data_IF_334105576913
#
_entry.id   IF_334105576913
#
_cell.length_a   1.000
_cell.length_b   1.000
_cell.length_c   1.000
_cell.angle_alpha   90.00
_cell.angle_beta   90.00
_cell.angle_gamma   90.00
#
_symmetry.space_group_name_H-M   'P 1'
#
loop_
_entity.id
_entity.type
_entity.pdbx_description
1 polymer ?
#
# COMPACT_ATOMS: atom_id res chain seq x y z
N UNK A 1 -0.69 -0.95 -16.87
CA UNK A 1 -2.62 -1.53 -16.20
C UNK A 1 -1.97 -1.61 -14.65
N UNK A 2 -2.59 -1.14 -13.75
CA UNK A 2 -2.44 -0.85 -12.53
C UNK A 2 -2.91 -2.27 -11.19
N UNK A 3 -2.16 -2.28 -10.69
CA UNK A 3 -2.79 -3.88 -9.93
C UNK A 3 -2.41 -3.30 -7.79
N UNK A 4 -3.12 -3.92 -7.46
CA UNK A 4 -2.79 -4.59 -6.09
C UNK A 4 -2.83 -5.69 -5.44
N UNK A 5 -2.26 -5.96 -4.65
CA UNK A 5 -2.78 -6.89 -3.89
C UNK A 5 -3.11 -7.29 -2.87
N UNK A 6 -4.25 -8.13 -2.28
CA UNK A 6 -4.82 -8.35 -1.32
C UNK A 6 -4.12 -10.13 -0.33
N UNK A 7 -3.95 -9.39 0.47
CA UNK A 7 -3.04 -10.91 1.31
C UNK A 7 -4.50 -10.87 2.83
N UNK A 8 -5.08 -12.16 2.96
CA UNK A 8 -6.02 -12.26 4.12
C UNK A 8 -5.04 -13.89 4.58
N UNK A 9 -5.44 -14.46 6.07
CA UNK A 9 -5.12 -15.83 6.61
C UNK A 9 -6.75 -15.94 6.59
N UNK A 10 -7.11 -17.07 5.86
CA UNK A 10 -8.65 -17.64 5.90
C UNK A 10 -8.76 -19.54 6.44
N UNK A 11 -9.14 -19.76 7.48
CA UNK A 11 -9.05 -20.94 7.41
C UNK A 11 -7.96 -21.46 7.71
N UNK A 12 -6.85 -21.26 8.18
CA UNK A 12 -5.78 -21.02 8.61
C UNK A 12 -4.45 -21.14 7.22
N UNK A 13 -5.31 -20.66 5.76
CA UNK A 13 -4.70 -21.07 4.89
C UNK A 13 -4.41 -19.44 4.47
N UNK A 14 -3.15 -19.18 3.90
CA UNK A 14 -2.94 -17.47 3.31
C UNK A 14 -3.07 -17.73 2.05
N UNK A 15 -3.78 -16.89 1.92
CA UNK A 15 -4.40 -16.27 0.58
C UNK A 15 -4.00 -14.68 0.11
N UNK A 16 -3.61 -14.87 -1.05
CA UNK A 16 -2.86 -13.44 -2.23
C UNK A 16 -3.77 -13.65 -3.03
N UNK A 17 -4.58 -12.54 -3.24
CA UNK A 17 -5.30 -12.10 -4.36
C UNK A 17 -4.75 -10.92 -5.40
N UNK A 18 -4.11 -10.90 -6.48
CA UNK A 18 -3.96 -9.52 -7.25
C UNK A 18 -4.94 -9.59 -8.19
N UNK A 19 -5.36 -7.78 -7.88
CA UNK A 19 -6.72 -7.47 -9.05
C UNK A 19 -5.85 -6.35 -9.94
N UNK A 20 -6.69 -6.49 -10.80
CA UNK A 20 -6.53 -5.29 -11.61
C UNK A 20 -7.57 -4.23 -11.66
N UNK A 21 -7.03 -3.05 -10.94
CA UNK A 21 -8.00 -2.20 -11.03
C UNK A 21 -9.40 -1.18 -12.20
N UNK A 22 -8.69 -1.96 -13.29
CA UNK A 22 -9.69 -1.38 -14.26
C UNK A 22 -10.21 -2.64 -15.15
N UNK A 23 -9.85 -4.10 -14.32
CA UNK A 23 -11.16 -5.37 -14.69
C UNK A 23 -12.72 -5.25 -14.36
N UNK A 24 -13.46 -5.13 -15.70
CA UNK A 24 -14.81 -4.86 -16.02
C UNK A 24 -15.14 -5.71 -15.07
N UNK A 25 -14.74 -6.90 -15.01
CA UNK A 25 -15.33 -7.50 -13.90
C UNK A 25 -15.70 -7.68 -12.36
N UNK A 26 -14.49 -6.30 -11.78
CA UNK A 26 -14.72 -5.97 -10.70
C UNK A 26 -16.12 -4.90 -10.31
N UNK A 27 -17.20 -5.32 -9.70
CA UNK A 27 -18.40 -4.67 -9.40
C UNK A 27 -18.42 -3.74 -8.38
N UNK A 28 -17.54 -3.72 -7.19
CA UNK A 28 -17.53 -3.32 -5.94
C UNK A 28 -16.03 -3.01 -5.39
N UNK A 29 -15.82 -1.84 -5.27
CA UNK A 29 -14.33 -2.26 -4.39
C UNK A 29 -14.93 -0.85 -3.11
N UNK A 30 -14.44 -1.49 -1.66
CA UNK A 30 -15.02 -1.13 -0.51
C UNK A 30 -13.72 -0.76 0.54
N UNK A 31 -13.75 0.08 0.88
CA UNK A 31 -12.58 1.00 2.20
C UNK A 31 -13.31 0.27 3.73
N UNK A 32 -12.55 -0.84 3.89
CA UNK A 32 -12.81 -1.53 5.35
C UNK A 32 -12.37 -0.18 6.31
N UNK A 33 -11.04 -0.14 6.20
CA UNK A 33 -10.22 1.12 7.05
C UNK A 33 -9.14 1.33 5.83
N UNK A 34 -9.41 2.35 6.09
CA UNK A 34 -8.19 3.48 5.91
C UNK A 34 -6.68 4.47 6.59
N UNK A 35 -5.70 3.60 6.42
CA UNK A 35 -4.42 3.70 7.32
C UNK A 35 -3.34 3.78 6.45
N UNK A 36 -2.44 4.46 7.32
CA UNK A 36 -0.63 3.76 6.06
C UNK A 36 0.05 3.25 7.09
N UNK A 37 1.05 2.20 6.65
CA UNK A 37 1.79 1.83 7.26
C UNK A 37 3.40 2.62 7.41
N UNK A 38 4.15 1.94 8.20
CA UNK A 38 5.43 2.94 8.49
C UNK A 38 6.33 2.78 6.67
N UNK A 39 5.91 1.68 6.13
CA UNK A 39 6.72 1.14 4.87
C UNK A 39 5.62 1.26 3.57
N UNK A 40 6.10 1.39 2.56
CA UNK A 40 5.11 1.20 1.32
C UNK A 40 4.77 -0.02 1.10
N UNK A 41 5.79 -0.93 1.11
CA UNK A 41 5.28 -2.25 0.62
C UNK A 41 5.66 -3.44 2.12
N UNK A 42 4.54 -4.10 2.00
CA UNK A 42 4.22 -5.12 3.06
C UNK A 42 4.36 -6.10 2.75
N UNK A 43 5.37 -6.75 1.86
CA UNK A 43 5.75 -7.90 1.54
C UNK A 43 6.50 -8.91 2.64
N UNK A 44 6.93 -8.79 3.48
CA UNK A 44 7.85 -8.60 4.70
C UNK A 44 6.54 -9.39 5.35
N UNK A 45 5.05 -9.21 5.32
CA UNK A 45 4.35 -10.27 5.94
C UNK A 45 4.01 -11.45 5.48
N UNK A 46 4.53 -11.83 4.08
CA UNK A 46 5.08 -13.38 3.97
C UNK A 46 5.32 -14.00 5.53
N UNK A 47 6.70 -13.34 5.88
CA UNK A 47 7.77 -13.97 6.90
C UNK A 47 7.08 -13.40 8.00
N UNK A 48 6.30 -12.91 8.46
CA UNK A 48 5.67 -12.49 9.76
C UNK A 48 5.11 -13.50 9.98
N UNK A 49 4.80 -13.43 11.46
CA UNK A 49 3.69 -14.59 12.25
C UNK A 49 2.40 -14.01 11.58
N UNK A 50 1.48 -15.18 11.64
CA UNK A 50 0.06 -14.82 10.86
C UNK A 50 -0.86 -13.99 11.15
N UNK A 51 -1.12 -13.72 13.12
CA UNK A 51 -1.57 -12.50 13.52
C UNK A 51 -1.81 -11.15 12.96
N UNK A 52 -0.58 -10.83 12.07
CA UNK A 52 -0.38 -9.48 11.08
C UNK A 52 -1.27 -9.54 9.93
N UNK A 53 -1.63 -10.50 9.13
CA UNK A 53 -2.13 -11.34 8.06
C UNK A 53 -3.27 -11.63 8.56
N UNK A 54 -3.90 -12.11 9.59
CA UNK A 54 -5.78 -12.40 10.09
C UNK A 54 -6.25 -11.50 10.08
N UNK A 55 -7.54 -11.45 9.11
CA UNK A 55 -8.70 -10.02 9.20
C UNK A 55 -10.10 -11.02 9.31
N UNK A 56 -10.99 -10.62 9.74
CA UNK A 56 -12.47 -11.22 9.90
C UNK A 56 -12.81 -10.58 8.59
N UNK A 57 -13.51 -11.45 8.30
CA UNK A 57 -14.53 -11.18 6.52
C UNK A 57 -15.08 -10.30 6.70
N UNK A 58 -16.39 -10.74 8.03
CA UNK A 58 -17.44 -9.52 8.10
C UNK A 58 -17.06 -7.73 9.07
N UNK A 59 -15.41 -7.76 8.80
CA UNK A 59 -15.33 -6.37 9.43
C UNK A 59 -16.19 -5.28 8.69
N UNK A 60 -16.80 -4.27 9.65
CA UNK A 60 -17.77 -3.56 9.40
C UNK A 60 -16.76 -2.34 9.05
N UNK A 61 -16.86 -1.23 7.60
CA UNK A 61 -16.25 -0.37 7.40
C UNK A 61 -15.79 0.80 8.19
N UNK A 62 -15.28 1.19 8.66
CA UNK A 62 -14.92 2.49 9.49
C UNK A 62 -14.92 3.50 9.13
N UNK A 63 -16.34 4.53 9.48
CA UNK A 63 -16.55 5.58 8.95
C UNK A 63 -15.76 7.28 9.39
N UNK A 64 -14.63 7.35 8.63
CA UNK A 64 -14.07 8.81 8.56
C UNK A 64 -14.31 9.81 8.34
N UNK A 65 -14.31 11.27 8.72
CA UNK A 65 -14.57 12.70 8.67
C UNK A 65 -13.66 12.58 7.41
N UNK A 66 -14.31 13.24 6.43
CA UNK A 66 -14.12 13.71 5.46
C UNK A 66 -12.91 14.69 5.35
N UNK A 67 -11.60 14.74 4.80
CA UNK A 67 -10.42 15.99 4.86
C UNK A 67 -9.56 15.73 5.95
N UNK A 68 -10.26 14.53 6.94
CA UNK A 68 -9.40 14.29 7.92
C UNK A 68 -7.66 13.57 7.07
N UNK A 69 -6.49 13.58 8.25
CA UNK A 69 -5.35 12.73 7.65
C UNK A 69 -5.31 11.58 7.91
N UNK A 70 -4.91 10.67 7.25
CA UNK A 70 -4.77 9.62 7.38
C UNK A 70 -4.08 9.44 8.29
N UNK A 71 -4.21 7.90 8.74
CA UNK A 71 -3.73 7.86 10.30
C UNK A 71 -2.27 7.04 9.65
N UNK A 72 -1.36 6.86 10.53
CA UNK A 72 0.04 6.17 10.71
C UNK A 72 0.07 5.17 11.67
N UNK A 73 -0.18 3.72 11.18
CA UNK A 73 -0.03 2.57 12.05
C UNK A 73 1.09 2.15 12.06
N UNK A 74 1.65 2.31 13.07
CA UNK A 74 2.95 2.34 13.42
C UNK A 74 3.66 0.96 13.95
N UNK A 75 2.40 -0.16 14.07
CA UNK A 75 2.91 -1.34 14.62
C UNK A 75 3.93 -1.94 13.79
N UNK A 76 5.17 -2.40 15.00
CA UNK A 76 6.44 -2.74 13.74
C UNK A 76 5.74 -5.18 13.61
N UNK A 77 5.95 -5.39 12.85
CA UNK A 77 5.60 -6.71 12.85
C UNK A 77 6.75 -7.73 12.79
N UNK A 78 6.51 -9.01 14.12
CA UNK A 78 7.89 -9.99 14.14
C UNK A 78 7.70 -10.70 13.12
N UNK A 79 8.80 -11.04 12.51
CA UNK A 79 8.95 -12.36 11.93
C UNK A 79 8.96 -13.64 12.21
N UNK A 80 8.90 -14.52 12.13
CA UNK A 80 8.98 -15.79 11.94
C UNK A 80 10.49 -16.31 11.65
N UNK A 81 11.04 -17.34 12.72
CA UNK A 81 12.47 -17.70 12.27
C UNK A 81 12.48 -17.75 10.59
N UNK A 82 14.32 -17.82 10.34
CA UNK A 82 15.07 -17.70 9.41
C UNK A 82 14.68 -18.76 8.37
N UNK A 83 14.00 -18.62 7.63
CA UNK A 83 13.77 -19.31 5.76
C UNK A 83 13.13 -18.28 5.32
N UNK A 84 13.52 -16.74 5.27
CA UNK A 84 12.42 -15.60 4.35
C UNK A 84 12.81 -15.63 2.80
N UNK A 85 11.33 -15.26 2.38
CA UNK A 85 11.42 -15.04 0.93
C UNK A 85 12.07 -13.97 0.20
N UNK A 86 12.62 -13.07 1.37
CA UNK A 86 13.50 -11.72 0.61
C UNK A 86 15.19 -11.74 1.52
N UNK A 87 15.79 -10.92 1.46
CA UNK A 87 17.03 -10.22 2.27
C UNK A 87 16.18 -8.79 2.81
N UNK A 88 15.55 -9.23 3.53
CA UNK A 88 14.65 -7.79 3.95
C UNK A 88 15.52 -6.85 5.06
N UNK A 89 16.54 -7.52 5.51
CA UNK A 89 18.15 -6.73 5.67
C UNK A 89 18.41 -5.77 4.89
N UNK A 90 18.00 -5.44 4.09
CA UNK A 90 18.97 -4.95 3.23
C UNK A 90 17.60 -3.24 2.12
N UNK A 91 16.25 -4.01 3.03
CA UNK A 91 15.61 -2.86 2.14
C UNK A 91 15.51 -1.76 3.19
N UNK A 92 16.31 -1.33 4.19
CA UNK A 92 16.07 -0.27 5.47
C UNK A 92 14.01 0.20 5.68
N UNK A 93 13.58 -1.19 5.95
CA UNK A 93 12.48 -1.37 6.36
C UNK A 93 12.37 -1.05 7.95
N UNK A 94 11.00 0.09 8.35
CA UNK A 94 10.90 0.32 9.34
C UNK A 94 10.19 -0.33 10.72
N UNK A 95 9.17 -0.82 9.38
CA UNK A 95 7.62 -2.08 9.88
C UNK A 95 8.21 -2.98 10.55
N UNK A 96 9.23 -3.44 11.30
CA UNK A 96 9.89 -5.22 11.86
C UNK A 96 10.59 -4.74 12.83
N UNK A 97 10.39 -5.36 13.62
CA UNK A 97 11.00 -5.47 14.92
C UNK A 97 12.04 -6.36 16.01
N UNK A 98 11.80 -7.53 14.92
CA UNK A 98 12.99 -8.75 15.29
C UNK A 98 14.15 -8.62 14.05
N UNK A 99 14.39 -8.31 13.12
CA UNK A 99 15.26 -8.56 11.99
C UNK A 99 16.64 -8.73 12.87
N UNK A 100 17.38 -7.89 13.41
CA UNK A 100 18.28 -7.79 14.21
C UNK A 100 18.84 -9.19 15.16
N UNK A 101 17.60 -10.05 15.68
CA UNK A 101 17.69 -11.54 16.35
C UNK A 101 18.34 -12.53 15.27
N UNK A 102 18.15 -11.88 14.62
CA UNK A 102 18.34 -13.23 13.32
C UNK A 102 19.40 -12.61 12.31
N UNK A 103 20.34 -11.87 12.63
CA UNK A 103 21.42 -11.41 11.77
C UNK A 103 22.58 -11.80 12.45
N UNK A 104 23.41 -12.19 11.87
CA UNK A 104 24.52 -12.23 11.80
C UNK A 104 25.66 -11.52 11.75
N UNK A 105 27.08 -10.88 12.82
CA UNK A 105 27.71 -10.05 11.78
C UNK A 105 28.24 -9.75 10.72
N UNK A 106 28.85 -10.89 9.94
CA UNK A 106 28.93 -10.99 8.89
C UNK A 106 27.69 -10.85 7.69
N UNK A 107 26.41 -10.35 8.05
CA UNK A 107 25.27 -10.09 7.47
C UNK A 107 24.84 -9.09 7.35
N UNK A 108 25.39 -8.28 9.04
CA UNK A 108 25.14 -6.87 8.86
C UNK A 108 25.97 -6.14 7.82
N UNK A 109 27.23 -6.91 7.64
CA UNK A 109 28.41 -6.05 6.91
C UNK A 109 27.61 -6.28 5.49
N UNK A 110 27.56 -7.19 5.44
CA UNK A 110 27.00 -7.26 3.57
C UNK A 110 25.51 -6.41 3.63
N UNK A 111 25.11 -6.11 4.55
CA UNK A 111 23.64 -5.49 4.47
C UNK A 111 23.90 -4.07 4.02
N UNK A 112 25.16 -3.58 5.20
CA UNK A 112 25.32 -2.31 4.89
C UNK A 112 26.18 -1.60 3.77
N UNK A 113 26.85 -2.77 3.14
CA UNK A 113 27.72 -2.36 1.67
C UNK A 113 26.50 -2.78 0.76
N UNK A 114 25.01 -2.78 0.75
CA UNK A 114 24.39 -2.82 -0.40
C UNK A 114 23.66 -1.36 0.04
N UNK A 115 23.57 -0.55 0.97
CA UNK A 115 22.58 0.49 0.89
C UNK A 115 23.43 1.01 -0.16
N UNK A 116 22.33 2.08 -0.52
CA UNK A 116 22.96 3.19 -1.62
C UNK A 116 22.60 4.79 -0.90
N UNK A 117 23.73 5.07 -0.06
CA UNK A 117 23.15 6.17 0.45
C UNK A 117 23.25 7.47 -0.51
N UNK A 118 24.00 7.17 -1.70
CA UNK A 118 23.69 8.67 -2.44
C UNK A 118 22.32 9.12 -3.33
N UNK A 119 21.63 7.98 -3.59
CA UNK A 119 20.49 7.76 -3.75
C UNK A 119 19.26 9.14 -3.97
N UNK A 120 19.40 9.06 -2.16
CA UNK A 120 18.89 10.73 -1.57
C UNK A 120 19.38 11.67 -2.69
N UNK A 121 21.02 11.92 -2.66
CA UNK A 121 20.88 12.79 -3.62
C UNK A 121 20.81 12.89 -5.40
N UNK A 122 20.25 12.01 -5.46
CA UNK A 122 19.83 11.48 -7.57
C UNK A 122 18.32 12.28 -6.98
N UNK A 123 19.11 13.54 -7.72
CA UNK A 123 17.66 14.81 -8.11
C UNK A 123 16.95 14.38 -9.16
N UNK A 124 17.98 13.49 -10.37
CA UNK A 124 17.02 12.89 -11.50
C UNK A 124 16.08 11.85 -11.97
N UNK A 125 16.59 10.91 -10.26
CA UNK A 125 15.94 9.70 -10.04
C UNK A 125 14.76 10.47 -9.60
N UNK A 126 14.50 11.45 -8.13
CA UNK A 126 13.59 12.05 -7.77
C UNK A 126 12.79 12.50 -8.68
N UNK A 127 12.86 13.41 -9.88
CA UNK A 127 12.24 14.08 -10.95
C UNK A 127 11.34 12.99 -11.65
N UNK A 128 12.60 11.68 -12.31
CA UNK A 128 11.46 10.38 -12.70
C UNK A 128 10.96 9.77 -12.39
N UNK A 129 10.60 10.06 -10.96
CA UNK A 129 9.59 9.08 -9.81
C UNK A 129 8.49 9.77 -9.65
N UNK A 130 8.27 11.16 -10.06
CA UNK A 130 7.38 12.36 -9.90
C UNK A 130 6.94 12.81 -10.39
N UNK A 131 5.26 13.26 -10.82
CA UNK A 131 5.15 13.77 -11.87
C UNK A 131 5.51 15.39 -11.47
N UNK A 132 6.06 16.19 -13.21
CA UNK A 132 5.96 17.43 -12.84
C UNK A 132 4.92 18.15 -12.71
N UNK A 133 5.10 19.23 -11.57
CA UNK A 133 3.85 19.91 -11.73
C UNK A 133 2.78 20.57 -12.55
N UNK A 134 3.95 21.03 -13.94
CA UNK A 134 2.77 21.51 -14.97
C UNK A 134 2.25 20.35 -15.38
N UNK A 135 2.67 18.71 -15.79
CA UNK A 135 1.79 17.82 -15.97
C UNK A 135 0.55 17.59 -15.07
N UNK A 136 1.08 18.04 -13.92
CA UNK A 136 -0.09 17.32 -12.91
C UNK A 136 -1.44 18.32 -12.42
N UNK A 137 -0.96 19.52 -12.81
CA UNK A 137 -2.33 20.40 -13.01
C UNK A 137 -3.36 20.23 -14.19
N UNK A 138 -2.25 20.16 -16.01
CA UNK A 138 -2.94 19.38 -16.93
C UNK A 138 -4.22 18.17 -16.04
N UNK A 139 -3.26 16.94 -15.62
CA UNK A 139 -4.02 16.41 -15.71
C UNK A 139 -5.40 16.29 -14.93
N UNK A 140 -4.79 17.24 -13.51
CA UNK A 140 -5.90 17.38 -12.74
C UNK A 140 -6.81 18.31 -13.33
N UNK A 141 -7.03 19.08 -14.11
CA UNK A 141 -8.24 19.72 -15.15
C UNK A 141 -8.82 18.99 -15.64
N UNK A 142 -8.21 17.79 -16.17
CA UNK A 142 -9.14 16.96 -17.36
C UNK A 142 -9.74 16.24 -16.67
N UNK A 143 -9.19 15.46 -15.25
CA UNK A 143 -9.98 14.62 -14.22
C UNK A 143 -11.20 15.51 -13.58
N UNK A 144 -11.17 16.90 -13.02
CA UNK A 144 -11.91 17.50 -12.54
C UNK A 144 -13.12 18.03 -13.65
N UNK A 145 -12.69 18.14 -14.95
CA UNK A 145 -13.28 18.53 -15.95
C UNK A 145 -14.38 17.40 -16.64
N UNK A 146 -14.24 16.19 -16.47
CA UNK A 146 -14.72 14.69 -16.46
C UNK A 146 -15.61 14.69 -15.37
N UNK A 147 -15.03 14.56 -14.15
CA UNK A 147 -15.93 14.53 -13.34
C UNK A 147 -17.51 15.42 -12.98
N UNK A 148 -17.15 16.69 -13.33
CA UNK A 148 -17.68 18.06 -13.21
C UNK A 148 -18.73 17.49 -14.66
N UNK A 149 -18.28 16.78 -15.43
CA UNK A 149 -19.40 16.12 -16.52
C UNK A 149 -20.35 15.12 -15.98
N UNK A 150 -19.71 14.23 -15.16
CA UNK A 150 -20.43 12.86 -15.12
C UNK A 150 -21.47 13.56 -13.81
N UNK A 151 -21.10 14.69 -12.95
CA UNK A 151 -21.80 14.95 -11.69
C UNK A 151 -23.18 15.04 -13.03
N UNK A 152 -22.65 16.22 -13.65
CA UNK A 152 -24.06 17.15 -14.36
C UNK A 152 -25.13 15.61 -14.59
N UNK A 153 -24.35 14.97 -15.50
CA UNK A 153 -25.72 13.96 -16.22
C UNK A 153 -26.33 12.55 -14.69
N UNK A 154 -25.65 12.54 -13.83
CA UNK A 154 -26.22 11.75 -12.88
C UNK A 154 -27.25 12.33 -12.22
N UNK A 155 -27.35 13.41 -12.22
CA UNK A 155 -28.25 14.77 -11.27
C UNK A 155 -29.60 15.37 -12.14
N UNK A 156 -29.32 14.74 -13.50
CA UNK A 156 -30.80 15.13 -14.32
C UNK A 156 -31.27 13.73 -14.16
N UNK A 157 -30.52 12.55 -14.09
CA UNK A 157 -31.17 11.21 -14.17
C UNK A 157 -32.08 11.32 -12.78
N UNK A 158 -31.65 11.66 -11.48
CA UNK A 158 -32.41 11.53 -10.33
C UNK A 158 -33.49 12.72 -10.00
N UNK A 159 -33.93 13.47 -11.18
CA UNK A 159 -35.06 14.45 -10.44
C UNK A 159 -36.13 13.42 -10.75
N UNK A 160 -36.76 12.91 -9.82
CA UNK A 160 -38.46 12.66 -9.75
C UNK A 160 -39.35 13.00 -10.50
N UNK A 161 -39.72 12.85 -11.39
CA UNK A 161 -40.79 13.07 -12.14
C UNK A 161 -42.24 13.59 -11.15
N UNK A 162 -42.46 14.62 -11.14
CA UNK A 162 -43.89 15.52 -10.32
C UNK A 162 -44.72 14.73 -10.54
#
# INVERSE_FOLDING_TARGET
>A
MRRFILRNVIDEQRLEISYDMYDPTIQKIEVLRLEKRLDDYLLYLHDALPEYSTFDINTEPEIREEGAPVPINDIKVRLRPRLWFEKWERQNLRGISNIDEYLTNKRRRTAKDHEKPWEKYNLMKHYRSTIPEEQQKEIYSEVYAHIHHIYRHTTYSYSPEK
#
